data_IF_942521726264
#
_entry.id   IF_942521726264
#
_cell.length_a   1.000
_cell.length_b   1.000
_cell.length_c   1.000
_cell.angle_alpha   90.00
_cell.angle_beta   90.00
_cell.angle_gamma   90.00
#
_symmetry.space_group_name_H-M   'P 1'
#
loop_
_entity.id
_entity.type
_entity.pdbx_description
1 polymer ?
#
# COMPACT_ATOMS: atom_id res chain seq x y z
N UNK A 1 5.03 -9.65 -6.74
CA UNK A 1 5.78 -8.66 -6.87
C UNK A 1 7.05 -7.92 -6.03
N UNK A 2 8.50 -7.68 -5.94
CA UNK A 2 8.42 -6.72 -5.23
C UNK A 2 9.33 -5.45 -5.34
N UNK A 3 9.39 -4.32 -3.87
CA UNK A 3 8.82 -3.07 -4.36
C UNK A 3 10.77 -2.84 -5.34
N UNK A 4 11.60 -3.56 -5.63
CA UNK A 4 12.91 -3.11 -6.04
C UNK A 4 12.60 -3.12 -7.82
N UNK A 5 11.26 -4.11 -8.13
CA UNK A 5 11.38 -4.58 -9.18
C UNK A 5 10.13 -3.29 -9.66
N UNK A 6 9.89 -3.00 -9.40
CA UNK A 6 8.88 -1.31 -9.23
C UNK A 6 9.79 -0.65 -9.42
N UNK A 7 10.76 -0.10 -8.34
CA UNK A 7 11.46 0.98 -8.39
C UNK A 7 12.38 0.77 -10.29
N UNK A 8 12.99 0.00 -10.21
CA UNK A 8 13.57 -0.47 -11.81
C UNK A 8 12.24 -0.41 -12.50
N UNK A 9 11.23 -0.25 -13.15
CA UNK A 9 10.14 0.12 -13.57
C UNK A 9 9.85 1.24 -13.97
N UNK A 10 9.97 1.80 -12.56
CA UNK A 10 9.73 3.77 -12.68
C UNK A 10 10.57 4.11 -12.61
N UNK A 11 11.66 4.53 -12.87
CA UNK A 11 13.37 4.90 -12.11
C UNK A 11 13.07 6.44 -11.49
N UNK A 12 12.07 7.07 -12.49
CA UNK A 12 12.18 8.51 -12.25
C UNK A 12 11.16 8.93 -11.00
N UNK A 13 10.15 7.94 -10.71
CA UNK A 13 9.40 7.91 -9.73
C UNK A 13 9.52 7.95 -8.44
N UNK A 14 8.82 8.97 -7.38
CA UNK A 14 9.52 8.77 -5.73
C UNK A 14 8.08 8.02 -5.15
N UNK A 15 8.31 6.49 -5.73
CA UNK A 15 7.33 5.81 -5.34
C UNK A 15 7.42 5.17 -3.38
N UNK A 16 6.13 5.51 -3.14
CA UNK A 16 6.35 5.46 -1.13
C UNK A 16 5.73 4.07 -1.15
N UNK A 17 6.34 3.11 -0.34
CA UNK A 17 6.07 1.93 0.03
C UNK A 17 5.56 2.10 1.61
N UNK A 18 4.37 0.53 2.10
CA UNK A 18 4.03 0.96 3.67
C UNK A 18 5.16 0.30 4.41
N UNK A 19 5.83 0.63 5.21
CA UNK A 19 6.33 0.03 6.49
C UNK A 19 5.01 -0.67 7.60
N UNK A 20 5.66 -2.13 7.69
CA UNK A 20 6.90 -2.75 7.75
C UNK A 20 7.29 -3.49 6.47
N UNK A 21 8.40 -4.26 6.35
CA UNK A 21 8.42 -4.78 4.74
C UNK A 21 7.40 -5.86 4.53
N UNK A 22 6.74 -6.69 5.31
CA UNK A 22 6.14 -7.50 5.18
C UNK A 22 4.93 -7.00 4.54
N UNK A 23 4.41 -5.50 4.44
CA UNK A 23 3.20 -5.39 3.64
C UNK A 23 3.31 -5.19 2.62
N UNK A 24 4.63 -5.64 1.61
CA UNK A 24 5.10 -5.74 0.13
C UNK A 24 4.38 -6.88 -0.42
N UNK A 25 3.57 -8.08 0.46
CA UNK A 25 3.13 -8.96 0.22
C UNK A 25 1.74 -8.68 -0.39
N UNK A 26 1.23 -7.63 0.24
CA UNK A 26 0.12 -6.89 -0.42
C UNK A 26 0.09 -5.81 -1.84
N UNK A 27 1.30 -5.77 -1.97
CA UNK A 27 1.14 -5.09 -3.56
C UNK A 27 0.73 -5.69 -4.68
N UNK A 28 0.20 -5.18 -5.28
CA UNK A 28 -0.39 -5.73 -6.84
C UNK A 28 -0.43 -4.92 -7.71
N UNK A 29 0.64 -3.81 -7.44
CA UNK A 29 1.25 -2.75 -8.66
C UNK A 29 1.37 -1.49 -8.07
N UNK A 30 1.43 -0.78 -9.48
CA UNK A 30 1.55 0.68 -9.46
C UNK A 30 0.26 1.55 -10.41
N UNK A 31 -0.42 2.15 -9.48
CA UNK A 31 -1.45 3.23 -10.25
C UNK A 31 -1.03 4.34 -11.19
N UNK A 32 -1.32 4.31 -12.00
CA UNK A 32 -0.60 5.75 -12.85
C UNK A 32 -1.88 6.77 -12.96
N UNK A 33 -1.97 8.22 -12.78
CA UNK A 33 -2.39 9.17 -13.12
C UNK A 33 -2.45 10.19 -14.33
N UNK A 34 -2.91 10.52 -15.14
CA UNK A 34 -2.43 11.78 -16.04
C UNK A 34 -2.18 13.47 -15.53
N UNK A 35 -0.86 13.46 -15.23
CA UNK A 35 -0.07 14.92 -14.89
C UNK A 35 0.11 14.68 -13.03
N UNK A 36 0.17 13.25 -13.00
CA UNK A 36 0.45 13.12 -11.49
C UNK A 36 1.80 11.42 -11.31
N UNK A 37 2.13 11.83 -10.52
CA UNK A 37 3.26 10.64 -9.55
C UNK A 37 2.44 9.66 -9.97
N UNK A 38 3.08 8.01 -10.25
CA UNK A 38 2.65 7.18 -9.82
C UNK A 38 2.42 6.92 -8.64
N UNK A 39 1.57 6.05 -7.80
CA UNK A 39 1.65 5.78 -6.51
C UNK A 39 1.54 4.09 -6.48
N UNK A 40 1.94 3.51 -5.42
CA UNK A 40 1.72 2.04 -5.05
C UNK A 40 0.19 1.42 -5.02
N UNK A 41 -0.03 0.37 -5.36
CA UNK A 41 -1.60 -0.22 -5.29
C UNK A 41 -1.56 -1.38 -4.43
N UNK A 42 -2.01 -1.39 -3.16
CA UNK A 42 -2.04 -2.23 -1.99
C UNK A 42 -3.48 -3.10 -2.29
N UNK A 43 -3.19 -4.21 -2.16
CA UNK A 43 -5.12 -5.15 -1.92
C UNK A 43 -5.41 -4.58 -0.63
N UNK A 44 -6.15 -3.87 -0.07
CA UNK A 44 -6.78 -3.58 0.74
C UNK A 44 -6.73 -4.65 2.22
N UNK A 45 -7.77 -5.82 1.63
CA UNK A 45 -8.30 -6.91 2.60
C UNK A 45 -6.78 -7.54 3.22
N UNK A 46 -5.66 -7.42 1.76
CA UNK A 46 -4.35 -8.49 2.22
C UNK A 46 -3.57 -7.74 3.72
N UNK A 47 -3.52 -6.46 3.09
CA UNK A 47 -2.59 -5.52 4.71
C UNK A 47 -3.29 -5.38 5.89
N UNK A 48 -4.79 -5.65 5.58
CA UNK A 48 -5.75 -6.04 6.80
C UNK A 48 -5.53 -7.23 8.00
N UNK A 49 -5.07 -8.19 6.75
CA UNK A 49 -5.35 -9.86 7.23
C UNK A 49 -3.06 -9.50 8.28
N UNK A 50 -2.46 -8.92 7.32
CA UNK A 50 -1.35 -9.23 7.82
C UNK A 50 -0.98 -8.25 9.38
N UNK A 51 -2.02 -7.00 9.39
CA UNK A 51 -2.11 -6.32 10.77
C UNK A 51 -2.70 -6.94 11.72
N UNK A 52 -3.42 -7.98 11.36
CA UNK A 52 -4.35 -8.95 11.88
C UNK A 52 -3.64 -10.05 12.82
N UNK A 53 -2.40 -10.29 12.10
CA UNK A 53 -1.50 -11.20 12.57
C UNK A 53 -0.65 -11.04 13.77
N UNK A 54 -0.68 -9.25 13.38
CA UNK A 54 -0.16 -8.51 15.25
C UNK A 54 -0.92 -8.52 15.89
N UNK A 55 -1.52 -7.65 16.11
CA UNK A 55 -3.02 -7.01 16.74
C UNK A 55 -4.31 -7.52 16.90
N UNK A 56 -4.95 -8.62 16.06
CA UNK A 56 -6.61 -9.01 15.56
C UNK A 56 -6.96 -8.43 14.69
N UNK A 57 -7.91 -8.93 15.11
CA UNK A 57 -9.18 -7.93 13.80
C UNK A 57 -9.27 -6.71 14.21
N UNK A 58 -10.43 -6.24 15.24
CA UNK A 58 -10.56 -5.19 15.28
C UNK A 58 -9.40 -3.70 15.04
N UNK A 59 -8.35 -4.74 16.54
CA UNK A 59 -7.12 -3.46 16.12
C UNK A 59 -6.06 -3.46 15.01
N UNK A 60 -6.53 -4.58 14.00
CA UNK A 60 -5.94 -3.98 12.51
C UNK A 60 -7.27 -3.01 11.78
N UNK A 61 -8.25 -3.34 11.72
CA UNK A 61 -9.06 -1.90 11.30
C UNK A 61 -8.79 -0.61 11.77
N UNK A 62 -8.73 -0.67 13.18
CA UNK A 62 -8.62 0.31 13.40
C UNK A 62 -7.15 1.01 13.26
N UNK A 63 -6.42 0.42 13.15
CA UNK A 63 -4.53 0.61 12.93
C UNK A 63 -4.47 1.09 11.26
N UNK A 64 -5.63 0.38 10.64
CA UNK A 64 -5.51 0.64 9.01
C UNK A 64 -5.98 1.65 8.59
N UNK A 65 -7.34 1.98 9.31
CA UNK A 65 -7.97 3.10 8.88
C UNK A 65 -6.80 4.67 9.47
N UNK A 66 -6.30 4.51 10.94
CA UNK A 66 -5.87 6.00 11.34
C UNK A 66 -4.46 6.05 10.67
N UNK A 67 -3.63 4.30 10.84
CA UNK A 67 -2.37 4.81 11.10
C UNK A 67 -1.48 4.15 9.53
N UNK A 68 -2.54 3.56 8.69
CA UNK A 68 -2.53 3.70 7.09
C UNK A 68 -3.06 4.32 6.35
N UNK A 69 -4.15 3.60 6.16
CA UNK A 69 -5.50 5.23 4.83
C UNK A 69 -5.22 6.04 5.50
N UNK A 70 -5.58 6.51 6.79
CA UNK A 70 -5.30 7.97 6.77
C UNK A 70 -3.98 8.70 6.65
N UNK A 71 -2.93 7.51 7.08
CA UNK A 71 -1.70 8.14 7.13
C UNK A 71 -1.47 9.00 5.69
N UNK A 72 -1.72 10.76 5.94
CA UNK A 72 -1.33 11.08 4.55
C UNK A 72 -0.11 11.36 4.62
N UNK A 73 1.09 10.98 3.46
CA UNK A 73 2.51 11.18 3.50
C UNK A 73 2.78 12.43 2.07
N UNK A 74 1.76 12.91 1.58
CA UNK A 74 1.79 13.55 0.81
C UNK A 74 1.31 13.11 -1.08
N UNK A 75 1.65 13.35 -2.07
CA UNK A 75 0.66 13.04 -3.58
C UNK A 75 0.69 11.69 -3.97
N UNK A 76 2.41 10.95 -3.06
CA UNK A 76 3.10 9.37 -3.63
C UNK A 76 2.10 8.46 -2.63
N UNK A 77 1.37 9.08 -1.69
CA UNK A 77 0.40 8.19 -0.52
C UNK A 77 -0.19 6.89 -0.89
N UNK A 78 0.41 5.80 -0.76
CA UNK A 78 0.00 4.64 -1.57
C UNK A 78 -1.85 4.65 -1.94
N UNK A 79 -2.29 3.88 -2.80
CA UNK A 79 -3.72 3.79 -2.63
C UNK A 79 -3.92 2.17 -2.40
N UNK A 80 -5.25 1.80 -2.02
CA UNK A 80 -5.69 0.84 -1.75
C UNK A 80 -6.87 0.48 -2.20
N UNK A 81 -7.16 -0.89 -2.85
CA UNK A 81 -7.98 -1.38 -3.74
C UNK A 81 -8.83 -2.77 -2.98
N UNK A 82 -9.85 -2.15 -3.19
CA UNK A 82 -10.77 -4.04 -2.63
C UNK A 82 -11.23 -4.10 -3.72
N UNK A 83 -11.24 -5.74 -3.78
CA UNK A 83 -11.13 -6.28 -4.89
C UNK A 83 -12.31 -7.49 -5.03
N UNK A 84 -13.47 -7.19 -5.45
CA UNK A 84 -14.89 -7.87 -5.70
C UNK A 84 -14.30 -9.33 -6.28
N UNK A 85 -15.25 -10.34 -5.22
CA UNK A 85 -14.75 -11.95 -6.03
C UNK A 85 -16.08 -12.54 -6.10
#
# INVERSE_FOLDING_TARGET
MHRNDLQDLWPDADLLFLDPPDMDAAIIGVCERFGQNPIVAYNREAVIQILVSDMGEEGAWEWFEFNTFGAWMGDTTPCFITVQT
#
